data_IF_575143749163
#
_entry.id   IF_575143749163
#
_cell.length_a   1.000
_cell.length_b   1.000
_cell.length_c   1.000
_cell.angle_alpha   90.00
_cell.angle_beta   90.00
_cell.angle_gamma   90.00
#
_symmetry.space_group_name_H-M   'P 1'
#
loop_
_entity.id
_entity.type
_entity.pdbx_description
1 polymer ?
#
# COMPACT_ATOMS: atom_id res chain seq x y z
N UNK A 1 -8.95 1.10 11.34
CA UNK A 1 -8.35 2.37 10.92
C UNK A 1 -8.68 2.53 9.80
N UNK A 2 -9.63 3.74 9.79
CA UNK A 2 -10.59 4.60 8.75
C UNK A 2 -9.66 5.25 7.75
N UNK A 3 -10.29 6.06 6.33
CA UNK A 3 -9.84 6.78 5.39
C UNK A 3 -10.02 7.62 5.72
N UNK A 4 -8.95 8.30 6.73
CA UNK A 4 -8.72 9.81 7.50
C UNK A 4 -8.82 11.02 5.75
N UNK A 5 -9.83 11.90 6.10
CA UNK A 5 -9.71 13.06 5.06
C UNK A 5 -8.10 13.47 5.37
N UNK A 6 -7.97 14.18 3.95
CA UNK A 6 -6.51 14.57 4.25
C UNK A 6 -6.65 16.18 3.41
N UNK A 7 -5.47 17.04 4.10
CA UNK A 7 -6.25 18.98 3.40
C UNK A 7 -4.56 19.12 2.46
N UNK A 8 -4.29 19.46 1.60
CA UNK A 8 -3.38 19.86 0.75
C UNK A 8 -3.19 21.24 1.63
N UNK A 9 -1.76 21.69 1.92
CA UNK A 9 -1.42 23.24 2.51
C UNK A 9 0.39 23.42 2.07
N UNK A 10 0.34 24.86 1.20
CA UNK A 10 2.04 25.19 1.04
C UNK A 10 2.28 25.62 2.38
N UNK A 11 3.60 24.50 2.57
CA UNK A 11 4.41 24.98 3.69
C UNK A 11 5.61 25.49 3.39
N UNK A 12 6.58 26.56 3.86
CA UNK A 12 5.66 27.56 4.70
C UNK A 12 4.50 28.39 3.78
N UNK A 13 3.53 28.83 4.64
CA UNK A 13 2.76 29.84 4.15
C UNK A 13 3.14 30.98 3.33
N UNK A 14 2.62 31.43 2.26
CA UNK A 14 2.63 32.38 1.34
C UNK A 14 3.29 33.59 2.44
N UNK A 15 2.74 33.75 3.34
CA UNK A 15 2.92 35.33 4.11
C UNK A 15 4.27 35.17 5.04
N UNK A 16 4.60 33.96 5.40
CA UNK A 16 5.94 33.90 6.05
C UNK A 16 7.02 33.86 4.85
N UNK A 17 6.74 33.70 3.97
CA UNK A 17 7.50 33.23 3.10
C UNK A 17 8.18 34.71 2.62
N UNK A 18 6.69 35.77 2.29
CA UNK A 18 6.87 36.95 1.82
C UNK A 18 7.77 38.36 3.28
N UNK A 19 7.52 37.62 4.73
CA UNK A 19 8.33 38.29 5.39
C UNK A 19 9.92 37.86 5.63
N UNK A 20 10.31 37.01 5.12
CA UNK A 20 11.56 36.05 5.12
C UNK A 20 12.26 36.57 3.82
N UNK A 21 11.29 37.06 2.73
CA UNK A 21 11.76 38.24 1.22
C UNK A 21 12.38 39.31 2.14
N UNK A 22 11.24 40.59 3.04
CA UNK A 22 11.42 41.51 3.62
C UNK A 22 12.55 41.17 4.64
N UNK A 23 12.74 40.37 5.30
CA UNK A 23 13.78 40.20 6.09
C UNK A 23 15.50 39.86 5.56
N UNK A 24 15.45 39.58 4.34
CA UNK A 24 16.65 39.49 3.77
C UNK A 24 17.15 40.91 2.94
N UNK A 25 16.60 42.28 3.04
CA UNK A 25 16.78 43.25 2.96
C UNK A 25 17.33 43.84 3.98
N UNK A 26 16.66 43.48 5.06
CA UNK A 26 16.97 44.03 6.36
C UNK A 26 18.30 43.18 6.78
N UNK A 27 18.68 42.19 6.34
CA UNK A 27 20.07 41.96 6.69
C UNK A 27 21.39 42.16 5.51
N UNK A 28 20.49 42.56 4.45
CA UNK A 28 21.46 42.93 3.61
C UNK A 28 22.13 44.69 3.82
N UNK A 29 21.25 45.42 4.52
CA UNK A 29 21.36 46.89 4.90
C UNK A 29 22.64 46.40 6.35
N UNK A 30 22.39 45.85 6.74
CA UNK A 30 22.83 45.24 8.18
C UNK A 30 24.37 44.88 8.08
N UNK A 31 24.86 44.37 6.65
CA UNK A 31 26.36 44.17 6.44
C UNK A 31 27.15 44.82 6.93
N UNK A 32 27.10 46.29 6.24
CA UNK A 32 28.31 47.61 6.77
C UNK A 32 27.64 48.11 7.97
N UNK A 33 26.56 47.50 8.77
CA UNK A 33 26.90 48.30 10.43
C UNK A 33 27.49 47.85 11.28
N UNK A 34 29.05 46.95 11.05
CA UNK A 34 30.27 46.69 12.14
C UNK A 34 31.51 46.98 10.85
N UNK A 35 31.21 47.62 10.01
CA UNK A 35 32.58 48.40 9.36
C UNK A 35 33.11 49.66 10.07
N UNK A 36 33.49 50.27 10.43
CA UNK A 36 33.75 51.58 10.86
C UNK A 36 34.44 52.02 9.96
N UNK A 37 34.66 53.49 9.50
CA UNK A 37 34.78 54.55 8.92
C UNK A 37 36.62 54.78 8.73
N UNK A 38 37.00 54.84 7.27
CA UNK A 38 38.40 55.03 7.52
C UNK A 38 38.73 56.30 8.41
N UNK A 39 37.98 57.39 8.44
CA UNK A 39 38.18 58.52 8.88
C UNK A 39 38.78 58.60 10.46
N UNK A 40 37.43 57.38 11.25
CA UNK A 40 37.79 56.99 12.24
C UNK A 40 39.25 56.74 12.68
N UNK A 41 40.08 55.81 11.97
CA UNK A 41 41.45 55.58 12.28
C UNK A 41 42.51 56.49 11.76
N UNK A 42 42.10 57.45 10.78
CA UNK A 42 43.10 58.44 10.23
C UNK A 42 42.66 59.78 10.84
N UNK A 43 41.83 59.88 11.23
CA UNK A 43 41.65 61.15 12.18
C UNK A 43 40.92 60.72 13.52
N UNK A 44 41.76 60.47 14.78
CA UNK A 44 41.00 60.20 15.83
C UNK A 44 40.53 61.58 16.31
N UNK A 45 41.47 62.88 15.97
CA UNK A 45 40.54 63.88 17.09
C UNK A 45 39.45 64.17 16.35
N UNK A 46 39.01 63.52 15.39
CA UNK A 46 37.29 63.90 14.57
C UNK A 46 36.17 63.01 15.64
N UNK A 47 36.57 62.40 16.31
CA UNK A 47 35.84 61.22 17.45
C UNK A 47 34.65 60.80 16.62
N UNK A 48 34.88 60.23 15.28
CA UNK A 48 34.01 59.32 14.29
C UNK A 48 33.61 58.17 15.02
N UNK A 49 32.36 58.36 15.40
CA UNK A 49 31.65 57.43 15.79
C UNK A 49 30.90 56.37 14.69
N UNK A 50 30.38 56.52 13.39
CA UNK A 50 30.06 56.41 11.97
C UNK A 50 30.63 54.95 12.15
N UNK A 51 29.86 54.15 11.22
CA UNK A 51 29.97 53.06 10.21
C UNK A 51 30.08 53.67 8.86
N UNK A 52 31.00 52.65 8.18
CA UNK A 52 30.74 53.07 6.84
C UNK A 52 29.27 52.95 5.70
N UNK A 53 28.87 53.94 6.42
CA UNK A 53 27.34 54.14 6.06
C UNK A 53 26.88 53.46 4.89
N UNK A 54 26.65 52.17 5.14
CA UNK A 54 25.37 51.32 4.28
C UNK A 54 23.66 52.30 4.55
N UNK A 55 23.28 52.71 3.63
CA UNK A 55 21.91 53.11 3.09
C UNK A 55 20.82 52.35 4.31
N UNK A 56 20.26 53.31 5.01
CA UNK A 56 19.45 53.06 5.90
C UNK A 56 17.96 52.59 5.80
N UNK A 57 17.73 51.78 6.18
CA UNK A 57 15.94 50.89 5.97
C UNK A 57 14.97 51.95 5.17
N UNK A 58 15.25 53.27 6.15
CA UNK A 58 13.82 54.43 6.06
C UNK A 58 13.71 55.68 5.02
N UNK A 59 15.46 54.96 4.67
CA UNK A 59 15.44 56.16 2.63
C UNK A 59 14.49 55.66 1.80
N UNK A 60 13.68 56.48 1.11
CA UNK A 60 12.97 56.48 0.12
C UNK A 60 13.10 55.21 -0.97
N UNK A 61 14.87 55.58 -1.57
CA UNK A 61 15.13 54.49 -2.35
C UNK A 61 15.05 53.16 -2.13
N UNK A 62 15.60 52.97 -0.81
CA UNK A 62 15.42 51.74 -0.09
C UNK A 62 13.77 50.97 -0.30
N UNK A 63 13.01 51.65 0.58
CA UNK A 63 11.94 51.09 0.34
C UNK A 63 11.11 51.14 -1.03
N UNK A 64 11.44 51.94 -1.80
CA UNK A 64 10.80 51.50 -3.31
C UNK A 64 11.38 50.49 -3.66
N UNK A 65 12.69 50.19 -3.97
CA UNK A 65 13.56 48.68 -3.88
C UNK A 65 12.91 47.53 -3.37
N UNK A 66 12.45 47.49 -2.18
CA UNK A 66 12.17 46.85 -1.06
C UNK A 66 10.33 46.19 -1.50
N UNK A 67 9.77 47.35 -1.92
CA UNK A 67 8.55 47.25 -2.24
C UNK A 67 8.16 46.48 -3.66
N UNK A 68 9.21 46.95 -4.88
CA UNK A 68 9.66 46.38 -6.05
C UNK A 68 9.69 45.11 -6.15
N UNK A 69 10.72 44.59 -4.81
CA UNK A 69 10.96 43.17 -4.85
C UNK A 69 9.68 42.19 -4.31
N UNK A 70 8.86 42.86 -3.27
CA UNK A 70 7.61 42.35 -2.99
C UNK A 70 6.28 42.40 -3.28
N UNK A 71 6.43 43.44 -4.13
CA UNK A 71 5.64 43.29 -5.31
C UNK A 71 5.91 42.33 -6.40
N UNK A 72 7.13 41.96 -6.86
CA UNK A 72 7.55 40.68 -7.89
C UNK A 72 7.60 39.71 -6.84
N UNK A 73 7.37 39.04 -5.88
CA UNK A 73 7.12 38.28 -5.14
C UNK A 73 5.78 38.01 -4.77
N UNK A 74 5.12 38.72 -4.94
CA UNK A 74 3.67 39.09 -4.94
C UNK A 74 2.88 38.36 -6.46
N UNK A 75 3.39 38.97 -7.08
CA UNK A 75 2.89 38.42 -8.34
C UNK A 75 3.54 36.91 -9.16
N UNK A 76 4.11 36.24 -7.88
CA UNK A 76 4.72 35.35 -8.06
C UNK A 76 3.25 34.13 -7.75
N UNK A 77 2.91 34.52 -6.83
CA UNK A 77 2.11 33.74 -5.23
C UNK A 77 1.25 33.04 -6.30
N UNK A 78 0.43 33.14 -7.54
CA UNK A 78 -0.66 32.46 -8.28
C UNK A 78 -0.16 31.60 -9.06
N UNK A 79 1.20 31.24 -9.29
CA UNK A 79 2.18 29.83 -9.88
C UNK A 79 1.64 28.74 -9.02
N UNK A 80 2.24 28.69 -7.94
CA UNK A 80 2.24 27.58 -7.01
C UNK A 80 0.64 27.27 -7.04
N UNK A 81 -0.28 28.12 -6.64
CA UNK A 81 -1.54 28.03 -6.49
C UNK A 81 -2.21 27.51 -7.75
N UNK A 82 -2.22 27.51 -8.60
CA UNK A 82 -2.41 27.40 -10.34
C UNK A 82 -2.05 25.78 -10.83
N UNK A 83 -0.43 25.81 -10.41
CA UNK A 83 0.03 24.66 -10.41
C UNK A 83 -0.69 22.99 -9.25
N UNK A 84 -1.40 23.29 -8.26
CA UNK A 84 -1.98 22.13 -7.51
C UNK A 84 -3.39 22.05 -8.45
N UNK A 85 -4.22 22.84 -9.22
CA UNK A 85 -5.00 22.19 -10.07
C UNK A 85 -4.89 20.91 -10.81
N UNK A 86 -3.62 20.69 -11.14
CA UNK A 86 -3.14 19.44 -11.94
C UNK A 86 -3.44 18.30 -10.76
N UNK A 87 -3.44 18.73 -9.24
CA UNK A 87 -4.01 17.68 -8.43
C UNK A 87 -5.65 17.16 -8.34
N UNK A 88 -6.35 18.19 -8.76
CA UNK A 88 -7.85 18.46 -8.43
C UNK A 88 -8.29 16.76 -8.57
N UNK A 89 -8.27 16.47 -10.00
CA UNK A 89 -8.17 14.95 -10.52
C UNK A 89 -7.90 14.13 -9.21
N UNK A 90 -7.15 14.18 -8.39
CA UNK A 90 -6.40 12.81 -7.43
C UNK A 90 -6.85 13.68 -6.06
N UNK A 91 -7.97 14.23 -5.82
CA UNK A 91 -8.18 14.48 -4.55
C UNK A 91 -9.11 13.68 -3.74
N UNK A 92 -9.74 12.89 -4.37
CA UNK A 92 -10.61 12.06 -4.51
C UNK A 92 -9.89 11.21 -3.11
N UNK A 93 -8.88 10.52 -3.17
CA UNK A 93 -7.56 9.67 -3.08
C UNK A 93 -7.63 10.19 -1.56
N UNK A 94 -7.00 11.70 -1.60
CA UNK A 94 -6.55 12.42 -0.26
C UNK A 94 -8.09 12.28 0.55
N UNK A 95 -9.11 12.70 0.16
CA UNK A 95 -10.71 12.19 0.66
C UNK A 95 -11.05 11.05 1.55
N UNK A 96 -10.32 10.31 1.51
CA UNK A 96 -10.05 8.75 1.57
C UNK A 96 -11.58 8.58 0.46
N UNK A 97 -12.21 8.89 -0.41
CA UNK A 97 -13.48 8.41 -0.78
C UNK A 97 -12.93 6.71 -1.59
N UNK A 98 -11.94 7.13 -2.54
CA UNK A 98 -11.16 6.13 -3.28
C UNK A 98 -11.82 4.77 -2.20
N UNK A 99 -10.81 4.86 -0.72
CA UNK A 99 -11.00 3.89 -0.07
C UNK A 99 -12.53 3.05 -0.02
N UNK A 100 -13.31 4.47 0.01
CA UNK A 100 -14.86 4.47 0.75
C UNK A 100 -15.62 3.06 -0.48
N UNK A 101 -14.94 3.95 -1.34
CA UNK A 101 -15.57 3.35 -2.60
C UNK A 101 -14.89 1.69 -2.95
N UNK A 102 -14.01 1.23 -2.59
CA UNK A 102 -13.47 -0.04 -2.76
C UNK A 102 -13.85 -0.66 -1.09
N UNK A 103 -14.31 -0.33 -0.23
CA UNK A 103 -15.04 -1.11 1.00
C UNK A 103 -16.62 -1.33 0.43
N UNK A 104 -17.14 -0.44 -0.32
CA UNK A 104 -18.34 -0.36 -0.70
C UNK A 104 -18.63 -1.86 -1.65
N UNK A 105 -16.85 -1.75 -2.85
CA UNK A 105 -17.38 -2.47 -3.71
C UNK A 105 -17.46 -4.18 -2.84
N UNK A 106 -16.52 -4.36 -1.90
CA UNK A 106 -16.45 -5.39 -0.77
C UNK A 106 -17.71 -6.25 -0.42
N UNK A 107 -18.42 -4.84 -0.01
CA UNK A 107 -19.80 -5.37 0.22
C UNK A 107 -21.23 -5.31 -0.87
N UNK A 108 -20.91 -5.41 -1.83
CA UNK A 108 -21.56 -5.15 -2.83
C UNK A 108 -22.37 -7.01 -3.00
N UNK A 109 -23.67 -6.84 -3.51
CA UNK A 109 -24.30 -8.24 -3.39
C UNK A 109 -25.18 -8.52 -5.44
N UNK A 110 -24.47 -9.19 -5.66
CA UNK A 110 -23.45 -10.28 -5.73
C UNK A 110 -22.42 -10.22 -5.47
N UNK A 111 -21.32 -10.48 -4.31
CA UNK A 111 -19.95 -10.43 -4.03
C UNK A 111 -19.34 -10.43 -5.50
N UNK A 112 -18.52 -9.27 -6.25
CA UNK A 112 -17.73 -9.25 -7.45
C UNK A 112 -17.25 -10.37 -7.73
N UNK A 113 -16.86 -11.05 -8.75
CA UNK A 113 -15.73 -11.63 -9.01
C UNK A 113 -14.58 -11.94 -9.56
N UNK A 114 -13.20 -12.49 -9.42
CA UNK A 114 -12.23 -12.45 -9.25
C UNK A 114 -11.70 -11.45 -10.18
N UNK A 115 -12.15 -11.72 -11.45
CA UNK A 115 -11.79 -10.73 -13.06
C UNK A 115 -12.16 -8.88 -12.47
N UNK A 116 -13.14 -8.36 -11.52
CA UNK A 116 -13.49 -7.48 -11.31
C UNK A 116 -12.53 -7.22 -10.52
N UNK A 117 -11.77 -7.66 -9.17
CA UNK A 117 -10.75 -7.14 -8.88
C UNK A 117 -9.46 -7.28 -9.20
N UNK A 118 -9.23 -7.91 -10.61
CA UNK A 118 -8.03 -7.46 -11.11
C UNK A 118 -7.96 -6.62 -12.50
N UNK A 119 -9.05 -6.09 -12.59
CA UNK A 119 -9.19 -4.97 -13.18
C UNK A 119 -9.21 -3.58 -12.38
N UNK A 120 -9.46 -3.84 -11.35
CA UNK A 120 -9.46 -2.93 -10.10
C UNK A 120 -7.78 -2.66 -9.57
N UNK A 121 -7.07 -3.68 -9.51
CA UNK A 121 -6.04 -3.83 -9.20
C UNK A 121 -4.85 -3.10 -10.59
N UNK A 122 -5.39 -3.51 -11.38
CA UNK A 122 -4.68 -2.99 -12.73
C UNK A 122 -5.24 -1.49 -12.76
N UNK A 123 -6.34 -1.17 -12.73
CA UNK A 123 -6.63 0.45 -12.36
C UNK A 123 -5.40 1.51 -11.59
N UNK A 124 -5.36 0.85 -9.93
CA UNK A 124 -4.58 0.86 -9.57
C UNK A 124 -2.97 1.51 -9.62
N UNK A 125 -2.34 0.45 -10.40
CA UNK A 125 -0.96 0.19 -10.87
C UNK A 125 -0.79 1.65 -11.99
N UNK A 126 -1.63 1.57 -12.79
CA UNK A 126 -2.16 2.50 -13.84
C UNK A 126 -1.88 4.02 -13.37
N UNK A 127 -2.98 3.93 -12.47
CA UNK A 127 -3.07 4.80 -11.49
C UNK A 127 -1.53 5.53 -10.89
N UNK A 128 -1.16 4.64 -10.10
CA UNK A 128 0.25 4.76 -9.33
C UNK A 128 1.52 5.12 -10.10
N UNK A 129 1.40 4.57 -11.23
CA UNK A 129 2.65 5.09 -12.71
C UNK A 129 2.62 6.44 -12.94
N UNK A 130 1.37 6.83 -13.32
CA UNK A 130 0.56 8.19 -13.71
C UNK A 130 1.19 8.95 -12.53
N UNK A 131 0.76 8.58 -11.39
CA UNK A 131 1.12 9.55 -10.26
C UNK A 131 3.04 9.84 -9.58
N UNK A 132 3.45 8.87 -10.27
CA UNK A 132 4.94 8.39 -9.85
C UNK A 132 5.72 9.31 -10.81
N UNK A 133 5.01 9.52 -12.36
CA UNK A 133 5.91 10.17 -13.38
C UNK A 133 5.17 11.37 -13.26
N UNK A 134 4.51 12.32 -11.98
CA UNK A 134 4.40 13.73 -11.96
C UNK A 134 5.91 13.99 -11.59
N UNK A 135 5.99 15.36 -12.18
CA UNK A 135 7.18 16.39 -11.17
C UNK A 135 6.76 16.24 -10.06
N UNK A 136 8.08 16.43 -9.46
CA UNK A 136 8.10 16.84 -7.99
C UNK A 136 9.02 17.99 -7.86
N UNK A 137 9.67 18.18 -8.34
CA UNK A 137 10.50 19.82 -8.39
C UNK A 137 9.71 20.83 -9.11
N UNK A 138 9.49 21.93 -9.05
CA UNK A 138 8.29 22.96 -9.82
C UNK A 138 8.96 24.33 -10.02
N UNK A 139 10.12 24.49 -10.61
CA UNK A 139 10.84 25.84 -10.32
C UNK A 139 9.48 26.75 -11.31
N UNK A 140 9.40 28.19 -10.41
CA UNK A 140 8.02 29.09 -10.75
C UNK A 140 9.17 30.65 -10.30
N UNK A 141 10.13 31.05 -10.89
CA UNK A 141 10.95 32.20 -10.84
C UNK A 141 11.20 32.46 -9.97
N UNK A 142 10.48 32.95 -8.68
CA UNK A 142 10.52 33.40 -7.41
C UNK A 142 10.41 31.96 -6.48
N UNK A 143 9.81 31.31 -7.03
CA UNK A 143 9.57 29.88 -5.55
C UNK A 143 9.83 28.79 -6.28
N UNK A 144 10.32 27.70 -5.64
CA UNK A 144 10.53 26.07 -6.00
C UNK A 144 9.17 25.64 -5.53
N UNK A 145 8.38 24.66 -5.92
CA UNK A 145 7.23 24.25 -5.50
C UNK A 145 8.31 22.84 -5.64
N UNK A 146 8.41 22.18 -4.30
CA UNK A 146 8.14 20.86 -4.16
C UNK A 146 6.80 20.30 -3.74
N UNK A 147 6.64 18.98 -4.67
CA UNK A 147 5.84 18.06 -4.44
C UNK A 147 5.43 16.76 -3.99
N UNK A 148 6.91 16.34 -3.64
CA UNK A 148 7.94 15.11 -3.81
C UNK A 148 6.61 14.35 -2.12
N UNK A 149 6.27 15.13 -1.35
CA UNK A 149 5.46 14.56 0.13
C UNK A 149 4.36 14.15 -0.44
N UNK A 150 3.66 15.54 -1.36
CA UNK A 150 2.20 15.19 -2.10
C UNK A 150 1.99 13.83 -2.88
N UNK A 151 2.89 13.34 -4.38
CA UNK A 151 3.22 12.31 -4.98
C UNK A 151 3.42 11.44 -3.79
N UNK A 152 4.17 11.36 -3.08
CA UNK A 152 4.85 9.89 -2.16
C UNK A 152 3.43 9.44 -1.53
N UNK A 153 2.71 10.56 -0.90
CA UNK A 153 1.30 9.99 -0.06
C UNK A 153 0.47 10.01 -0.83
N UNK A 154 -0.10 10.31 -2.19
CA UNK A 154 -0.38 9.49 -3.20
C UNK A 154 -0.49 8.63 -3.40
N UNK A 155 0.68 8.14 -3.62
CA UNK A 155 1.25 7.18 -4.31
C UNK A 155 1.09 5.64 -3.63
N UNK A 156 1.35 6.09 -1.88
CA UNK A 156 1.34 5.23 -0.81
C UNK A 156 -0.17 4.88 -0.74
N UNK A 157 -0.99 5.86 -0.84
CA UNK A 157 -2.23 5.45 -0.43
C UNK A 157 -2.83 4.82 -1.45
N UNK A 158 -2.91 4.97 -2.64
CA UNK A 158 -3.24 4.14 -4.36
C UNK A 158 -2.73 2.18 -4.22
N UNK A 159 -1.27 2.66 -3.48
CA UNK A 159 -0.84 1.40 -3.15
C UNK A 159 -1.34 0.42 -1.67
N UNK A 160 -2.00 1.38 -1.01
CA UNK A 160 -2.54 0.86 0.31
C UNK A 160 -3.97 0.03 -0.49
N UNK A 161 -4.91 0.80 -1.35
CA UNK A 161 -5.74 0.07 -1.89
C UNK A 161 -5.61 -1.11 -2.63
N UNK A 162 -4.36 -1.24 -3.65
CA UNK A 162 -4.32 -2.52 -4.06
C UNK A 162 -3.82 -3.56 -3.34
N UNK A 163 -3.23 -3.20 -1.66
CA UNK A 163 -2.83 -4.12 -1.10
C UNK A 163 -4.14 -4.18 -0.40
N UNK A 164 -5.05 -3.84 -0.04
CA UNK A 164 -5.88 -4.34 0.59
C UNK A 164 -6.71 -5.51 0.14
N UNK A 165 -6.81 -5.49 -1.64
CA UNK A 165 -7.50 -6.18 -2.55
C UNK A 165 -6.71 -8.03 -2.32
N UNK A 166 -5.52 -7.58 -2.52
CA UNK A 166 -4.23 -8.62 -2.64
C UNK A 166 -4.22 -9.21 -1.24
N UNK A 167 -4.05 -8.69 0.32
CA UNK A 167 -4.25 -9.45 1.26
C UNK A 167 -5.54 -9.95 1.58
N UNK A 168 -7.06 -9.55 0.86
CA UNK A 168 -8.27 -10.19 1.47
C UNK A 168 -7.71 -11.31 0.87
N UNK A 169 -7.47 -11.57 -0.55
CA UNK A 169 -7.61 -12.77 -1.15
C UNK A 169 -6.22 -14.10 -0.92
N UNK A 170 -5.17 -13.54 -0.37
CA UNK A 170 -4.48 -14.59 1.02
C UNK A 170 -4.60 -14.91 1.81
N UNK A 171 -5.64 -13.80 2.24
CA UNK A 171 -6.57 -14.52 3.73
C UNK A 171 -7.97 -15.58 2.92
N UNK A 172 -8.75 -15.50 2.11
CA UNK A 172 -9.18 -16.47 1.42
C UNK A 172 -8.62 -17.37 0.86
N UNK A 173 -7.65 -17.42 0.19
CA UNK A 173 -7.27 -18.47 -0.36
C UNK A 173 -6.44 -19.49 1.02
N UNK A 174 -5.85 -19.04 1.88
CA UNK A 174 -5.28 -19.60 3.10
C UNK A 174 -6.37 -20.34 4.05
N UNK A 175 -7.83 -19.49 4.05
CA UNK A 175 -8.62 -20.56 4.90
C UNK A 175 -8.90 -21.46 3.96
N UNK A 176 -9.43 -21.10 2.92
CA UNK A 176 -10.15 -22.03 1.67
C UNK A 176 -8.96 -23.69 2.08
N UNK A 177 -7.64 -23.31 1.43
CA UNK A 177 -6.84 -24.42 1.43
C UNK A 177 -6.34 -24.76 3.25
N UNK A 178 -6.72 -24.09 4.11
CA UNK A 178 -6.54 -25.32 5.41
C UNK A 178 -7.80 -26.17 5.72
N UNK A 179 -8.90 -25.41 4.99
CA UNK A 179 -10.50 -26.59 5.48
C UNK A 179 -9.98 -27.60 4.34
N UNK A 180 -9.53 -27.34 3.14
CA UNK A 180 -9.46 -29.08 2.36
C UNK A 180 -8.30 -29.63 2.60
N UNK A 181 -6.82 -28.97 3.82
CA UNK A 181 -6.11 -29.79 4.25
C UNK A 181 -6.91 -30.66 5.75
N UNK A 182 -7.66 -29.79 6.12
CA UNK A 182 -8.04 -30.42 7.67
C UNK A 182 -9.05 -31.83 7.58
N UNK A 183 -9.72 -31.62 6.02
CA UNK A 183 -10.49 -32.84 5.52
C UNK A 183 -9.45 -33.79 5.43
N UNK A 184 -8.57 -33.54 4.49
CA UNK A 184 -7.63 -34.65 3.99
C UNK A 184 -6.81 -34.87 5.61
N UNK A 185 -6.67 -34.65 6.65
CA UNK A 185 -6.04 -35.33 7.83
C UNK A 185 -7.13 -36.02 8.22
N UNK A 186 -8.20 -35.57 8.52
CA UNK A 186 -9.54 -35.89 9.06
C UNK A 186 -9.63 -37.44 8.62
N UNK A 187 -9.59 -37.49 7.39
CA UNK A 187 -9.81 -38.83 6.23
C UNK A 187 -8.76 -39.80 6.26
N UNK A 188 -7.49 -39.11 6.53
CA UNK A 188 -6.14 -39.65 6.63
C UNK A 188 -6.02 -40.60 8.43
N UNK A 189 -6.88 -39.80 9.06
CA UNK A 189 -6.92 -40.31 10.29
C UNK A 189 -7.58 -41.36 10.76
N UNK A 190 -9.20 -41.24 9.52
CA UNK A 190 -10.18 -42.50 10.22
C UNK A 190 -10.06 -43.47 9.45
N UNK A 191 -9.00 -43.31 8.29
CA UNK A 191 -8.75 -45.02 7.49
C UNK A 191 -7.61 -45.77 7.70
N UNK A 192 -7.03 -44.99 8.89
CA UNK A 192 -5.69 -45.68 9.79
C UNK A 192 -6.35 -46.38 10.73
N UNK A 193 -7.18 -46.14 11.43
CA UNK A 193 -7.57 -46.83 12.73
C UNK A 193 -7.78 -48.44 12.09
N UNK A 194 -7.03 -49.04 13.30
CA UNK A 194 -7.42 -50.73 13.34
C UNK A 194 -8.68 -50.99 13.74
N UNK A 195 -9.59 -51.65 12.91
CA UNK A 195 -10.47 -52.33 13.32
C UNK A 195 -10.74 -52.83 14.46
N UNK A 196 -11.40 -52.79 15.59
CA UNK A 196 -11.46 -54.21 16.65
C UNK A 196 -12.75 -55.21 17.03
N UNK A 197 -13.54 -54.62 16.16
CA UNK A 197 -14.87 -55.35 15.89
C UNK A 197 -15.12 -55.55 14.84
N UNK A 198 -16.29 -56.40 14.74
CA UNK A 198 -16.80 -56.39 12.87
C UNK A 198 -17.73 -55.47 12.95
N UNK A 199 -18.12 -54.53 13.94
CA UNK A 199 -18.79 -53.47 13.49
C UNK A 199 -18.28 -52.39 13.36
N UNK A 200 -17.06 -51.87 13.56
CA UNK A 200 -15.76 -51.07 13.38
C UNK A 200 -15.32 -51.14 11.60
N UNK A 201 -15.16 -52.80 11.61
CA UNK A 201 -14.86 -53.03 10.14
C UNK A 201 -15.38 -52.85 9.15
N UNK A 202 -16.83 -53.31 9.50
CA UNK A 202 -18.03 -52.34 8.48
C UNK A 202 -18.62 -51.30 8.30
N UNK A 203 -18.48 -50.37 9.31
CA UNK A 203 -18.37 -48.74 9.60
C UNK A 203 -16.60 -48.61 8.60
N UNK A 204 -15.92 -48.92 9.26
CA UNK A 204 -14.32 -48.43 8.21
C UNK A 204 -14.54 -48.76 6.80
N UNK A 205 -15.10 -50.03 6.29
CA UNK A 205 -15.45 -50.29 4.86
C UNK A 205 -16.17 -49.44 4.33
N UNK A 206 -17.32 -49.03 4.93
CA UNK A 206 -18.25 -48.02 4.24
C UNK A 206 -17.65 -46.53 4.23
N UNK A 207 -17.05 -46.22 5.21
CA UNK A 207 -16.37 -44.97 4.96
C UNK A 207 -15.83 -45.01 4.16
N UNK A 208 -14.72 -46.10 3.68
CA UNK A 208 -13.85 -45.89 2.58
C UNK A 208 -14.18 -45.15 1.13
N UNK A 209 -15.69 -46.19 1.25
CA UNK A 209 -15.98 -45.99 0.03
C UNK A 209 -17.05 -44.86 -0.28
N UNK A 210 -17.47 -44.34 0.60
CA UNK A 210 -18.15 -43.28 0.90
C UNK A 210 -16.87 -41.98 0.68
N UNK A 211 -15.92 -42.28 1.13
CA UNK A 211 -14.30 -41.02 1.13
C UNK A 211 -14.21 -41.36 -0.54
N UNK A 212 -14.13 -42.72 -1.17
CA UNK A 212 -13.86 -42.62 -2.85
C UNK A 212 -14.44 -41.85 -3.29
N UNK A 213 -15.91 -42.28 -3.68
CA UNK A 213 -17.28 -41.69 -4.47
C UNK A 213 -17.61 -40.36 -3.92
N UNK A 214 -17.57 -39.54 -3.40
CA UNK A 214 -18.69 -38.55 -2.88
C UNK A 214 -16.97 -37.56 -2.08
N UNK A 215 -16.36 -37.88 -1.20
CA UNK A 215 -15.89 -36.68 -0.62
C UNK A 215 -14.35 -36.21 -1.36
N UNK A 216 -13.85 -37.35 -2.01
CA UNK A 216 -13.03 -36.98 -2.43
C UNK A 216 -13.25 -36.18 -4.06
N UNK A 217 -14.35 -36.44 -4.54
CA UNK A 217 -14.86 -35.90 -5.40
C UNK A 217 -15.10 -34.15 -5.24
N UNK A 218 -15.67 -34.02 -3.79
CA UNK A 218 -16.10 -32.61 -3.39
C UNK A 218 -14.82 -31.73 -3.05
N UNK A 219 -13.49 -32.89 -2.65
CA UNK A 219 -12.11 -31.89 -2.79
C UNK A 219 -11.50 -31.90 -3.81
N UNK A 220 -11.81 -32.57 -4.98
CA UNK A 220 -11.08 -32.06 -6.27
C UNK A 220 -12.20 -31.01 -6.65
N UNK A 221 -13.18 -30.94 -6.64
CA UNK A 221 -13.97 -29.60 -6.81
C UNK A 221 -13.45 -28.07 -6.07
N UNK A 222 -13.22 -28.73 -4.75
CA UNK A 222 -12.87 -27.16 -3.99
C UNK A 222 -11.41 -27.12 -4.34
N UNK A 223 -10.96 -28.27 -5.10
CA UNK A 223 -9.43 -27.60 -5.38
C UNK A 223 -8.83 -26.70 -6.88
N UNK A 224 -10.17 -26.57 -7.53
CA UNK A 224 -10.56 -25.83 -9.01
C UNK A 224 -10.53 -24.27 -8.62
N UNK A 225 -11.45 -24.23 -7.34
CA UNK A 225 -10.95 -22.84 -6.55
C UNK A 225 -10.30 -22.31 -6.14
N UNK A 226 -9.10 -23.12 -5.39
CA UNK A 226 -7.98 -23.01 -5.27
C UNK A 226 -7.06 -22.74 -6.42
N UNK A 227 -6.91 -23.35 -7.67
CA UNK A 227 -6.18 -22.89 -8.90
C UNK A 227 -6.75 -21.72 -9.20
N UNK A 228 -7.74 -21.04 -9.13
CA UNK A 228 -8.39 -20.14 -9.83
C UNK A 228 -7.71 -19.02 -8.71
N UNK A 229 -7.69 -19.18 -7.68
CA UNK A 229 -7.19 -18.13 -6.58
C UNK A 229 -5.59 -17.80 -6.13
N UNK A 230 -5.10 -19.31 -6.56
CA UNK A 230 -3.41 -19.25 -6.98
C UNK A 230 -3.23 -18.30 -8.28
N UNK A 231 -3.65 -18.79 -9.11
CA UNK A 231 -3.42 -17.85 -10.58
C UNK A 231 -3.40 -16.50 -10.06
N UNK A 232 -4.94 -15.90 -9.60
CA UNK A 232 -4.69 -14.53 -9.19
C UNK A 232 -3.47 -14.12 -8.77
N UNK A 233 -3.14 -15.10 -7.65
CA UNK A 233 -2.00 -14.39 -6.60
C UNK A 233 -0.95 -14.42 -7.11
N UNK A 234 -0.44 -15.44 -7.95
CA UNK A 234 0.57 -15.07 -8.70
C UNK A 234 0.90 -13.77 -9.79
N UNK A 235 0.17 -13.81 -10.32
CA UNK A 235 -0.07 -12.38 -10.96
C UNK A 235 -0.16 -11.59 -10.39
N UNK A 236 -0.34 -11.13 -9.02
CA UNK A 236 -0.43 -9.58 -8.44
C UNK A 236 0.23 -9.67 -6.93
N UNK A 237 0.46 -10.71 -6.31
CA UNK A 237 0.84 -11.18 -4.65
C UNK A 237 2.43 -11.37 -4.62
N UNK A 238 3.37 -11.11 -3.65
CA UNK A 238 4.29 -11.68 -3.09
C UNK A 238 4.01 -13.03 -2.13
N UNK A 239 3.83 -14.49 -2.16
CA UNK A 239 3.71 -15.17 -1.17
C UNK A 239 4.52 -15.61 -0.29
N UNK A 240 4.00 -16.00 1.13
CA UNK A 240 4.91 -16.12 1.60
C UNK A 240 5.40 -17.79 1.97
N UNK A 241 6.64 -18.55 2.05
CA UNK A 241 6.86 -19.61 1.91
C UNK A 241 6.01 -20.56 2.74
N UNK A 242 5.52 -20.42 3.39
CA UNK A 242 4.13 -21.06 4.42
C UNK A 242 2.74 -20.96 3.39
N UNK A 243 2.73 -19.92 2.66
CA UNK A 243 1.41 -19.97 1.80
C UNK A 243 1.93 -20.50 0.22
N UNK A 244 3.04 -21.15 0.20
CA UNK A 244 3.44 -21.56 -1.27
C UNK A 244 3.43 -23.44 -0.50
N UNK A 245 3.93 -23.36 0.58
CA UNK A 245 3.93 -24.77 1.00
C UNK A 245 2.37 -25.27 1.35
N UNK A 246 1.59 -24.44 1.58
CA UNK A 246 -0.03 -25.03 1.90
C UNK A 246 -0.07 -24.83 0.47
N UNK A 247 -0.48 -24.56 -0.70
CA UNK A 247 -0.98 -24.61 -2.11
C UNK A 247 -0.51 -26.03 -2.46
N UNK A 248 1.31 -26.18 -1.88
CA UNK A 248 1.95 -27.26 -3.16
C UNK A 248 1.10 -28.51 -2.31
N UNK A 249 1.23 -28.48 -1.16
CA UNK A 249 0.42 -29.69 0.09
C UNK A 249 -1.32 -29.78 -0.53
N UNK A 250 -1.81 -28.76 -0.38
CA UNK A 250 -3.34 -29.04 -0.92
C UNK A 250 -3.37 -29.95 -2.46
N UNK A 251 -2.36 -29.48 -3.28
CA UNK A 251 -2.72 -30.15 -4.89
C UNK A 251 -1.75 -31.03 -4.48
N UNK A 252 -1.66 -32.01 -4.00
CA UNK A 252 -0.22 -33.47 -3.77
C UNK A 252 -1.71 -33.74 -2.91
N UNK A 253 -2.64 -33.79 -1.70
CA UNK A 253 -3.06 -34.43 -1.19
C UNK A 253 -4.18 -35.65 -1.82
N UNK A 254 -4.96 -35.43 -3.05
CA UNK A 254 -5.53 -36.40 -3.84
C UNK A 254 -4.93 -37.48 -3.84
N UNK A 255 -3.69 -37.45 -4.60
CA UNK A 255 -2.57 -38.51 -4.86
C UNK A 255 -2.31 -39.33 -3.53
N UNK A 256 -1.53 -38.68 -2.27
CA UNK A 256 -1.45 -39.55 -1.34
C UNK A 256 -2.58 -39.79 -0.33
N UNK A 257 -3.75 -38.79 -0.25
CA UNK A 257 -4.88 -40.04 -0.19
C UNK A 257 -5.43 -40.83 -0.74
N UNK A 258 -5.53 -41.00 -1.87
CA UNK A 258 -5.27 -42.48 -2.89
C UNK A 258 -4.68 -43.43 -2.53
N UNK A 259 -3.96 -42.76 -2.40
CA UNK A 259 -2.66 -44.61 -1.78
C UNK A 259 -3.06 -44.57 -0.50
N UNK A 260 -3.24 -44.00 0.48
CA UNK A 260 -3.68 -44.14 1.82
C UNK A 260 -5.08 -44.94 1.92
N UNK A 261 -5.94 -44.50 1.10
CA UNK A 261 -7.46 -45.42 0.81
C UNK A 261 -6.78 -47.24 0.26
N UNK A 262 -6.12 -46.61 -0.57
CA UNK A 262 -5.39 -48.33 -1.48
C UNK A 262 -4.94 -49.53 -0.15
N UNK A 263 -4.44 -48.66 0.73
CA UNK A 263 -3.37 -49.28 1.68
C UNK A 263 -4.27 -50.06 2.78
N UNK A 264 -5.16 -48.74 3.05
CA UNK A 264 -6.46 -49.32 3.95
C UNK A 264 -7.47 -50.62 3.53
N UNK A 265 -8.00 -50.22 2.32
CA UNK A 265 -9.03 -51.20 1.56
C UNK A 265 -8.04 -52.87 1.76
N UNK A 266 -6.77 -52.81 0.85
CA UNK A 266 -5.73 -53.67 1.05
C UNK A 266 -6.29 -54.76 2.82
N UNK A 267 -5.74 -53.85 3.56
CA UNK A 267 -5.50 -54.07 5.10
C UNK A 267 -6.68 -54.89 5.76
N UNK A 268 -7.91 -54.11 5.02
CA UNK A 268 -9.68 -54.31 5.81
C UNK A 268 -9.80 -55.95 5.07
N UNK A 269 -9.58 -56.07 3.70
CA UNK A 269 -9.78 -56.76 3.07
C UNK A 269 -8.78 -58.47 3.76
N UNK A 270 -7.57 -58.13 3.98
CA UNK A 270 -6.80 -59.25 4.97
C UNK A 270 -7.47 -59.39 6.28
N UNK A 271 -8.05 -58.67 7.04
CA UNK A 271 -8.27 -58.79 8.36
C UNK A 271 -9.90 -59.48 8.39
N UNK A 272 -11.06 -59.30 7.31
CA UNK A 272 -12.00 -59.95 6.85
C UNK A 272 -11.88 -61.10 6.39
N UNK A 273 -10.98 -61.68 5.57
CA UNK A 273 -10.75 -62.86 5.40
C UNK A 273 -9.89 -63.90 6.44
N UNK A 274 -9.33 -63.28 7.57
CA UNK A 274 -8.96 -63.66 8.96
C UNK A 274 -9.99 -63.69 10.03
N UNK A 275 -10.94 -62.97 9.78
CA UNK A 275 -12.19 -62.93 10.98
C UNK A 275 -13.80 -63.79 9.73
N UNK A 276 -13.77 -64.08 8.77
CA UNK A 276 -14.24 -65.32 8.28
C UNK A 276 -14.24 -67.07 7.76
N UNK A 277 -12.64 -66.86 8.30
CA UNK A 277 -11.85 -67.76 8.25
C UNK A 277 -11.26 -69.23 9.41
N UNK A 278 -12.72 -68.42 10.47
CA UNK A 278 -12.64 -69.00 11.41
C UNK A 278 -14.21 -70.03 11.64
#
# INVERSE_FOLDING_TARGET
GGWNSRIVEFQPPFTSLRLQVEDMFQRIIDVNRQVPRLERYLFPEMEVTEELLSVKPDEEEVQLIIAEALEAFDTNIPGPQKFLDIYNKYLYILSGEAGRALDKFFSMDPFPYLKDFAKRIQMYEDLRDEIDLMRRDIPLNFINLDCSLLNDTLSSLVTALRKQIVDYFIGVNRVHNRSIASTFEEMATRVSQVPETTAELVELTNYINESRDATMFNLKTKLITTAEYVMFLLSHAILQNEDILLNSRVFLWPKDMEQVLDLSATRIAHHREIAEGV
#
